data_IF_444950612187
#
_entry.id   IF_444950612187
#
_cell.length_a   1.000
_cell.length_b   1.000
_cell.length_c   1.000
_cell.angle_alpha   90.00
_cell.angle_beta   90.00
_cell.angle_gamma   90.00
#
_symmetry.space_group_name_H-M   'P 1'
#
loop_
_entity.id
_entity.type
_entity.pdbx_description
1 polymer ?
#
# COMPACT_ATOMS: atom_id res chain seq x y z
N UNK A 1 11.96 -24.75 3.17
CA UNK A 1 11.00 -24.46 2.41
C UNK A 1 10.44 -23.63 2.82
N UNK A 2 10.24 -22.50 2.64
CA UNK A 2 9.84 -21.17 2.66
C UNK A 2 8.59 -21.33 2.41
N UNK A 3 7.30 -21.25 3.44
CA UNK A 3 5.95 -21.32 2.78
C UNK A 3 5.29 -19.70 2.20
N UNK A 4 4.82 -19.76 1.08
CA UNK A 4 4.33 -18.65 0.18
C UNK A 4 3.40 -18.05 1.78
N UNK A 5 3.85 -16.77 1.59
CA UNK A 5 3.32 -15.60 2.19
C UNK A 5 2.03 -15.17 1.93
N UNK A 6 1.24 -15.39 2.35
CA UNK A 6 -0.57 -15.69 1.31
C UNK A 6 -0.59 -14.13 1.58
N UNK A 7 -0.87 -13.59 0.79
CA UNK A 7 -1.58 -12.23 0.85
C UNK A 7 -2.82 -11.88 2.26
N UNK A 8 -2.23 -11.30 3.16
CA UNK A 8 -2.49 -11.18 4.25
C UNK A 8 -4.22 -11.29 4.39
N UNK A 9 -4.59 -12.75 4.60
CA UNK A 9 -6.26 -13.10 4.19
C UNK A 9 -6.56 -12.62 5.14
N UNK A 10 -8.07 -11.81 4.48
CA UNK A 10 -8.86 -11.06 5.15
C UNK A 10 -8.76 -10.78 6.24
N UNK A 11 -8.11 -9.36 6.16
CA UNK A 11 -8.08 -8.25 7.36
C UNK A 11 -9.01 -9.00 8.88
N UNK A 12 -8.73 -9.48 10.11
CA UNK A 12 -9.28 -9.70 11.10
C UNK A 12 -9.59 -9.15 11.87
N UNK A 13 -11.38 -9.19 12.50
CA UNK A 13 -11.73 -8.76 13.48
C UNK A 13 -11.32 -8.47 14.81
N UNK A 14 -10.21 -7.88 14.72
CA UNK A 14 -9.17 -7.63 15.71
C UNK A 14 -9.55 -6.31 16.35
N UNK A 15 -9.08 -5.57 17.28
CA UNK A 15 -9.56 -4.31 17.88
C UNK A 15 -7.80 -3.88 17.92
N UNK A 16 -7.08 -3.53 16.82
CA UNK A 16 -5.43 -2.94 16.57
C UNK A 16 -5.80 -1.55 15.79
N UNK A 17 -5.16 -0.88 17.04
CA UNK A 17 -4.96 0.77 16.35
C UNK A 17 -4.41 0.80 14.90
N UNK A 18 -4.39 1.79 14.01
CA UNK A 18 -3.58 2.01 13.00
C UNK A 18 -2.50 1.87 12.77
N UNK A 19 -1.20 2.62 14.47
CA UNK A 19 -0.29 2.97 14.70
C UNK A 19 0.16 1.77 14.77
N UNK A 20 -0.25 0.67 15.07
CA UNK A 20 0.37 -0.61 15.34
C UNK A 20 0.29 -1.64 13.94
N UNK A 21 -0.04 -0.74 12.65
CA UNK A 21 0.72 -1.51 11.02
C UNK A 21 1.26 -1.02 10.33
N UNK A 22 1.07 0.44 10.50
CA UNK A 22 1.82 1.78 10.17
C UNK A 22 3.16 1.00 9.33
N UNK A 23 4.03 0.31 10.42
CA UNK A 23 5.41 0.47 9.82
C UNK A 23 5.43 -0.89 8.80
N UNK A 24 4.25 -1.85 8.90
CA UNK A 24 4.29 -2.92 8.35
C UNK A 24 3.30 -3.19 7.29
N UNK A 25 2.66 -2.13 6.85
CA UNK A 25 1.69 -1.71 5.41
C UNK A 25 1.27 -0.66 4.93
N UNK A 26 2.09 0.46 5.67
CA UNK A 26 1.23 2.14 5.51
C UNK A 26 0.13 2.59 6.07
N UNK A 27 0.17 3.95 6.16
CA UNK A 27 -1.05 4.48 6.68
C UNK A 27 -1.81 4.41 6.15
N UNK A 28 -2.52 4.37 4.84
CA UNK A 28 -3.47 4.28 4.49
C UNK A 28 -4.28 2.60 4.51
N UNK A 29 -3.50 1.73 4.61
CA UNK A 29 -4.17 0.42 4.95
C UNK A 29 -4.28 0.02 6.14
N UNK A 30 -3.25 0.69 6.66
CA UNK A 30 -3.48 0.47 7.92
C UNK A 30 -5.25 1.00 8.90
N UNK A 31 -5.40 2.40 8.11
CA UNK A 31 -6.25 2.74 7.99
C UNK A 31 -7.76 2.14 7.50
N UNK A 32 -7.70 1.25 6.69
CA UNK A 32 -8.14 0.58 6.24
C UNK A 32 -8.58 -1.01 6.70
N UNK A 33 -7.78 -1.48 7.30
CA UNK A 33 -7.67 -2.52 8.38
C UNK A 33 -8.49 -2.46 9.45
N UNK A 34 -8.50 -0.93 9.99
CA UNK A 34 -9.05 -0.61 11.22
C UNK A 34 -10.51 -0.54 11.25
N UNK A 35 -11.06 -0.15 10.24
CA UNK A 35 -12.41 0.36 9.18
C UNK A 35 -12.92 -1.31 9.20
N UNK A 36 -12.42 -2.18 8.61
CA UNK A 36 -12.84 -3.31 8.45
C UNK A 36 -12.67 -4.41 9.92
N UNK A 37 -11.91 -3.81 10.94
CA UNK A 37 -12.00 -4.27 12.03
C UNK A 37 -13.42 -3.74 13.08
N UNK A 38 -13.43 -2.76 12.68
CA UNK A 38 -14.72 -2.11 13.21
C UNK A 38 -16.20 -2.57 12.09
N UNK A 39 -16.27 -2.60 11.41
CA UNK A 39 -17.51 -3.43 10.76
C UNK A 39 -18.15 -2.51 9.52
N UNK A 40 -16.99 -1.32 8.89
CA UNK A 40 -17.53 -0.59 8.05
C UNK A 40 -17.29 -1.44 7.06
N UNK A 41 -18.25 -1.44 6.20
CA UNK A 41 -18.18 -2.04 4.43
C UNK A 41 -17.08 -1.53 3.38
N UNK A 42 -16.12 -2.07 3.77
CA UNK A 42 -15.32 -1.47 2.70
C UNK A 42 -15.02 -2.55 1.47
N UNK A 43 -14.45 -2.18 0.46
CA UNK A 43 -14.13 -2.78 -0.48
C UNK A 43 -13.60 -4.04 -0.17
N UNK A 44 -13.64 -5.40 -0.85
CA UNK A 44 -12.05 -6.31 -0.86
C UNK A 44 -10.97 -5.86 -1.33
N UNK A 45 -10.04 -5.78 -0.25
CA UNK A 45 -8.56 -5.42 -0.39
C UNK A 45 -7.65 -5.94 -0.20
N UNK A 46 -6.67 -6.18 -0.52
CA UNK A 46 -5.21 -6.62 -0.64
C UNK A 46 -4.10 -5.44 -0.32
N UNK A 47 -3.05 -6.31 0.66
CA UNK A 47 -2.22 -5.17 0.74
C UNK A 47 -0.57 -6.39 0.61
N UNK A 48 0.51 -5.59 -0.37
CA UNK A 48 1.66 -6.21 -0.20
C UNK A 48 2.60 -5.60 0.92
N UNK A 49 2.59 -6.21 2.03
CA UNK A 49 3.30 -5.60 3.24
C UNK A 49 4.97 -5.17 2.43
N UNK A 50 5.32 -4.32 3.94
CA UNK A 50 6.49 -3.52 3.14
C UNK A 50 7.85 -4.89 3.48
N UNK A 51 8.85 -4.85 2.73
CA UNK A 51 9.69 -5.36 2.59
C UNK A 51 9.22 -6.92 1.46
N UNK A 52 8.35 -7.09 1.30
CA UNK A 52 7.92 -8.03 0.27
C UNK A 52 8.06 -7.75 -0.87
N UNK A 53 8.81 -8.83 -1.84
CA UNK A 53 8.94 -8.45 -3.34
C UNK A 53 7.75 -8.65 -3.81
N UNK A 54 6.96 -7.82 -4.17
CA UNK A 54 5.88 -7.67 -5.30
C UNK A 54 5.58 -8.83 -6.45
N UNK A 55 6.53 -9.40 -6.97
CA UNK A 55 7.02 -10.37 -7.77
C UNK A 55 6.44 -12.07 -7.04
N UNK A 56 6.71 -12.17 -6.02
CA UNK A 56 6.75 -13.17 -4.91
C UNK A 56 5.19 -13.35 -4.55
N UNK A 57 4.35 -12.36 -4.44
CA UNK A 57 3.00 -12.64 -4.50
C UNK A 57 2.08 -13.50 -5.16
N UNK A 58 1.40 -14.34 -4.15
CA UNK A 58 0.17 -15.22 -4.64
C UNK A 58 -0.99 -14.36 -5.41
N UNK A 59 -1.14 -14.02 -6.18
CA UNK A 59 -2.56 -12.81 -6.27
C UNK A 59 -3.66 -13.90 -6.00
N UNK A 60 -4.25 -14.93 -5.52
CA UNK A 60 -5.27 -15.30 -5.04
C UNK A 60 -6.60 -14.85 -5.01
N UNK A 61 -7.64 -15.57 -5.13
CA UNK A 61 -8.83 -14.60 -5.01
C UNK A 61 -9.26 -13.63 -5.87
N UNK A 62 -8.16 -12.86 -6.61
CA UNK A 62 -8.15 -11.87 -7.92
C UNK A 62 -9.15 -12.64 -8.63
N UNK A 63 -10.13 -11.30 -9.22
CA UNK A 63 -11.49 -12.31 -9.85
C UNK A 63 -11.17 -11.35 -11.41
N UNK A 64 -10.47 -12.06 -12.18
CA UNK A 64 -9.73 -11.93 -13.36
C UNK A 64 -10.21 -10.01 -14.04
N UNK A 65 -12.29 -10.46 -14.34
CA UNK A 65 -12.68 -9.30 -14.76
C UNK A 65 -13.08 -8.20 -14.03
N UNK A 66 -12.90 -8.42 -12.93
CA UNK A 66 -13.10 -7.52 -11.98
C UNK A 66 -12.45 -6.06 -12.13
N UNK A 67 -12.89 -4.84 -12.27
CA UNK A 67 -11.86 -3.98 -12.07
C UNK A 67 -11.17 -3.60 -10.19
N UNK A 68 -9.93 -3.31 -10.32
CA UNK A 68 -9.55 -3.01 -9.29
C UNK A 68 -8.61 -1.88 -9.09
N UNK A 69 -8.52 -0.71 -7.85
CA UNK A 69 -7.03 0.17 -7.99
C UNK A 69 -6.30 -0.20 -6.93
N UNK A 70 -5.14 0.26 -7.47
CA UNK A 70 -3.86 -0.29 -7.13
C UNK A 70 -3.10 1.09 -7.03
N UNK A 71 -2.76 1.33 -5.47
CA UNK A 71 -2.04 2.27 -4.87
C UNK A 71 -1.44 2.01 -3.90
N UNK A 72 -0.15 2.99 -3.62
CA UNK A 72 0.69 3.29 -2.85
C UNK A 72 -0.21 3.39 -1.17
N UNK A 73 1.08 2.61 -0.56
CA UNK A 73 0.33 2.96 1.09
C UNK A 73 1.57 3.10 2.01
N UNK A 74 1.91 4.16 2.02
CA UNK A 74 3.59 4.61 2.22
C UNK A 74 3.21 4.89 4.36
N UNK A 75 4.40 4.51 4.81
CA UNK A 75 4.77 4.97 6.46
C UNK A 75 4.65 6.31 6.19
N UNK A 76 5.77 7.16 5.78
CA UNK A 76 5.79 8.70 5.69
C UNK A 76 4.67 9.63 5.50
N UNK A 77 3.79 9.05 5.09
CA UNK A 77 2.14 10.20 4.54
C UNK A 77 1.55 10.71 6.02
N UNK A 78 1.82 10.18 7.22
CA UNK A 78 1.22 10.88 8.29
C UNK A 78 2.34 11.62 9.43
N UNK A 79 3.56 11.67 8.89
CA UNK A 79 4.66 12.61 9.44
C UNK A 79 4.22 14.09 9.57
N UNK A 80 4.09 14.61 10.98
CA UNK A 80 3.93 15.91 11.95
C UNK A 80 4.84 16.92 10.42
N UNK A 81 5.17 17.01 9.80
CA UNK A 81 6.05 17.83 9.16
C UNK A 81 5.14 18.00 7.60
N UNK A 82 4.68 17.02 6.93
CA UNK A 82 4.10 17.28 5.80
C UNK A 82 3.03 16.33 5.34
N UNK A 83 1.70 16.46 4.53
CA UNK A 83 0.91 15.95 3.94
C UNK A 83 1.19 15.59 2.83
N UNK A 84 1.89 14.57 2.43
CA UNK A 84 2.36 14.03 0.97
C UNK A 84 0.91 13.17 0.24
N UNK A 85 -0.12 14.52 0.63
CA UNK A 85 -1.25 13.89 -0.08
C UNK A 85 -1.30 14.04 -1.43
N UNK A 86 -1.71 13.43 -2.08
CA UNK A 86 -1.61 13.05 -3.84
C UNK A 86 -0.68 12.96 -5.00
N UNK A 87 0.61 12.44 -3.85
CA UNK A 87 2.10 12.75 -4.59
C UNK A 87 2.21 11.10 -5.61
N UNK A 88 1.48 9.84 -4.76
CA UNK A 88 1.80 8.66 -4.82
C UNK A 88 0.66 8.56 -5.87
N UNK A 89 1.48 7.55 -6.84
CA UNK A 89 0.21 7.01 -8.15
C UNK A 89 -0.73 6.12 -7.65
N UNK A 90 -1.86 6.43 -8.21
CA UNK A 90 -3.53 5.60 -8.01
C UNK A 90 -3.47 5.17 -9.36
N UNK A 91 -3.30 3.85 -9.62
CA UNK A 91 -4.11 2.89 -11.13
C UNK A 91 -5.25 2.64 -10.71
N UNK A 92 -6.41 3.19 -11.62
CA UNK A 92 -7.69 2.41 -11.55
C UNK A 92 -8.16 1.27 -12.66
N UNK A 93 -9.17 0.65 -12.56
CA UNK A 93 -9.72 0.14 -13.26
C UNK A 93 -8.64 -1.19 -13.94
N UNK A 94 -8.19 -1.56 -13.07
CA UNK A 94 -6.61 -2.65 -13.71
C UNK A 94 -7.57 -3.77 -13.49
N UNK A 95 -7.74 -4.84 -14.98
CA UNK A 95 -8.09 -5.93 -14.43
C UNK A 95 -7.26 -6.96 -14.94
N UNK A 96 -7.56 -7.85 -14.48
CA UNK A 96 -6.37 -9.53 -14.95
C UNK A 96 -5.15 -9.31 -14.03
N UNK A 97 -4.76 -10.53 -13.99
CA UNK A 97 -3.50 -10.64 -12.74
C UNK A 97 -2.25 -9.53 -13.88
N UNK A 98 -2.06 -9.84 -15.15
CA UNK A 98 -0.62 -9.34 -15.49
C UNK A 98 -0.82 -7.70 -15.49
N UNK A 99 -2.53 -7.60 -15.73
CA UNK A 99 -1.90 -5.79 -15.74
C UNK A 99 -1.82 -5.26 -14.35
N UNK A 100 -2.20 -6.22 -12.95
CA UNK A 100 -2.07 -5.59 -11.79
C UNK A 100 -0.43 -5.80 -11.26
N UNK A 101 -0.23 -6.70 -11.85
CA UNK A 101 1.34 -6.42 -11.38
C UNK A 101 2.17 -5.60 -12.45
N UNK A 102 1.44 -5.23 -13.41
CA UNK A 102 2.05 -3.89 -14.01
C UNK A 102 1.89 -2.78 -13.36
N UNK A 103 0.60 -2.70 -13.06
CA UNK A 103 0.32 -1.63 -11.80
C UNK A 103 1.23 -1.10 -10.34
N UNK A 104 1.34 -2.65 -10.14
CA UNK A 104 1.58 -2.80 -8.74
C UNK A 104 3.16 -2.44 -8.74
N UNK A 105 4.12 -2.59 -10.26
CA UNK A 105 5.60 -1.97 -10.44
C UNK A 105 5.51 -0.50 -10.55
N UNK A 106 4.32 -0.34 -11.45
CA UNK A 106 4.21 1.33 -11.60
C UNK A 106 4.17 1.89 -10.78
N UNK A 107 3.73 1.90 -9.42
CA UNK A 107 2.96 2.58 -8.60
C UNK A 107 4.08 2.39 -7.60
N UNK A 108 4.99 1.56 -7.26
CA UNK A 108 6.42 1.26 -6.48
C UNK A 108 7.54 2.21 -6.88
N UNK A 109 7.54 2.17 -8.20
CA UNK A 109 8.74 2.80 -9.18
C UNK A 109 8.10 4.16 -9.11
N UNK A 110 6.90 4.62 -8.90
CA UNK A 110 6.37 6.35 -8.63
C UNK A 110 6.61 6.28 -6.84
N UNK A 111 6.77 5.67 -6.15
CA UNK A 111 6.89 5.99 -4.40
C UNK A 111 8.52 6.28 -4.53
N UNK A 112 9.15 5.53 -4.99
CA UNK A 112 10.65 5.41 -4.73
C UNK A 112 11.13 7.25 -5.38
N UNK A 113 10.63 7.35 -6.45
CA UNK A 113 10.97 8.66 -7.45
C UNK A 113 10.68 9.25 -6.24
N UNK A 114 9.24 9.82 -6.04
CA UNK A 114 8.69 10.66 -5.05
C UNK A 114 9.81 10.66 -3.60
N UNK A 115 10.00 9.99 -3.11
CA UNK A 115 10.55 9.41 -1.75
C UNK A 115 12.12 10.04 -2.31
N UNK A 116 12.78 9.99 -3.03
CA UNK A 116 14.06 10.47 -3.66
C UNK A 116 13.97 12.30 -3.78
N UNK A 117 12.80 12.73 -4.45
CA UNK A 117 12.58 14.11 -4.17
C UNK A 117 12.28 14.90 -3.03
N UNK A 118 11.88 14.20 -1.49
CA UNK A 118 10.78 15.21 -0.73
C UNK A 118 12.50 15.26 -0.21
N UNK A 119 13.31 13.81 -0.08
CA UNK A 119 14.18 13.69 0.23
C UNK A 119 15.53 15.02 0.02
N UNK A 120 15.53 14.96 -1.29
CA UNK A 120 16.43 16.07 -1.61
C UNK A 120 15.46 16.95 -1.65
N UNK A 121 14.57 17.65 -1.41
CA UNK A 121 13.69 18.98 -1.26
C UNK A 121 14.43 19.39 0.81
N UNK A 122 14.17 17.88 1.52
CA UNK A 122 14.49 18.35 2.72
C UNK A 122 15.77 18.54 3.03
N UNK A 123 17.06 17.83 1.79
CA UNK A 123 17.99 18.45 2.54
C UNK A 123 18.31 19.86 1.98
N UNK A 124 17.55 20.42 1.08
CA UNK A 124 18.22 21.67 0.51
C UNK A 124 17.40 22.43 1.42
N UNK A 125 15.90 22.41 2.30
CA UNK A 125 15.37 23.40 2.92
C UNK A 125 16.22 23.62 4.28
N UNK A 126 17.54 22.08 4.66
CA UNK A 126 18.09 22.18 5.86
C UNK A 126 19.29 23.00 5.31
N UNK A 127 19.55 23.58 4.47
CA UNK A 127 20.78 24.09 4.41
C UNK A 127 20.86 25.58 5.16
N UNK A 128 22.19 25.99 5.49
CA UNK A 128 22.46 26.87 6.73
C UNK A 128 22.00 28.35 6.45
#
# INVERSE_FOLDING_TARGET
>A
MSQPTELTGSLSKGSRRPTDLVDHIGGKAAHVDWLIGRGVPVPRTWVIPVGVDPDTVVLDGLISTRPYAVRSSATVEDGKEASYAGQFATILDVRGETAIRAAVADVLGSAESNLEEAYRAALEHTGP
#
